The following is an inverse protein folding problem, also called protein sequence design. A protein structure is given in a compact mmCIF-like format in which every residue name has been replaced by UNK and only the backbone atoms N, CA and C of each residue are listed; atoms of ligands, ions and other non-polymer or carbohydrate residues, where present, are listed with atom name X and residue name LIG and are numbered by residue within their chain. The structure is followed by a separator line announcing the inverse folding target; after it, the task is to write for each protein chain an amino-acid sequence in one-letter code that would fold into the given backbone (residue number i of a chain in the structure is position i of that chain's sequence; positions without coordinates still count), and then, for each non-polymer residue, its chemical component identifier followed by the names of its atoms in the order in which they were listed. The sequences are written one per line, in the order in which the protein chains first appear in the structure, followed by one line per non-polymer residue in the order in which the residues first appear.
data_IF_618760184549
#
_entry.id   IF_618760184549
#
_cell.length_a   1.000
_cell.length_b   1.000
_cell.length_c   1.000
_cell.angle_alpha   90.00
_cell.angle_beta   90.00
_cell.angle_gamma   90.00
#
_symmetry.space_group_name_H-M   'P 1'
#
loop_
_entity.id
_entity.type
_entity.pdbx_description
1 polymer ?
#
# COMPACT_ATOMS: atom_id res chain seq x y z
N UNK A 1 46.19 39.66 29.12
CA UNK A 1 45.74 38.22 28.73
C UNK A 1 46.63 37.53 29.02
N UNK A 2 46.31 36.64 29.73
CA UNK A 2 46.77 35.12 30.30
C UNK A 2 46.14 34.38 29.05
N UNK A 3 47.37 33.84 28.37
CA UNK A 3 47.79 32.60 27.67
C UNK A 3 48.00 31.48 28.00
N UNK A 4 46.61 30.31 28.08
CA UNK A 4 46.72 29.40 29.18
C UNK A 4 47.64 28.15 28.22
N UNK A 5 49.05 28.40 28.78
CA UNK A 5 50.16 27.47 28.18
C UNK A 5 49.12 25.83 28.51
N UNK A 6 48.78 25.26 27.52
CA UNK A 6 48.36 24.09 27.48
C UNK A 6 49.16 22.89 27.76
N UNK A 7 49.31 22.10 28.49
CA UNK A 7 50.69 21.33 28.31
C UNK A 7 50.13 19.96 27.22
N UNK A 8 51.30 18.87 26.48
CA UNK A 8 51.25 17.97 25.53
C UNK A 8 50.53 16.78 26.11
N UNK A 9 50.37 16.83 27.40
CA UNK A 9 49.59 15.81 28.15
C UNK A 9 47.67 15.89 28.14
N UNK A 10 47.86 17.30 27.98
CA UNK A 10 46.16 17.75 28.22
C UNK A 10 45.59 17.59 26.84
N UNK A 11 46.78 18.08 25.78
CA UNK A 11 46.17 18.40 24.52
C UNK A 11 45.91 16.43 23.50
N UNK A 12 46.35 15.74 24.66
CA UNK A 12 46.65 14.37 24.41
C UNK A 12 44.92 13.94 24.98
N UNK A 13 44.71 14.30 26.09
CA UNK A 13 43.83 13.95 27.07
C UNK A 13 42.44 14.32 25.88
N UNK A 14 42.39 15.95 25.58
CA UNK A 14 41.16 16.54 24.98
C UNK A 14 41.05 15.94 23.38
N UNK A 15 42.42 15.39 23.19
CA UNK A 15 41.59 14.33 21.59
C UNK A 15 41.28 13.13 21.99
N UNK A 16 41.23 12.89 22.80
CA UNK A 16 40.21 11.43 23.37
C UNK A 16 39.10 11.46 24.15
N UNK A 17 38.96 12.71 24.65
CA UNK A 17 37.53 13.57 24.87
C UNK A 17 36.26 14.00 23.60
N UNK A 18 37.09 14.07 22.71
CA UNK A 18 36.71 15.31 21.38
C UNK A 18 36.28 13.77 21.25
N UNK A 19 37.34 12.65 20.65
CA UNK A 19 36.68 11.41 19.71
C UNK A 19 35.52 10.50 20.48
N UNK A 20 35.56 10.47 21.84
CA UNK A 20 34.00 9.92 22.82
C UNK A 20 33.31 10.75 22.43
N UNK A 21 33.08 11.93 22.45
CA UNK A 21 31.91 12.45 22.00
C UNK A 21 31.81 12.49 20.72
N UNK A 22 32.35 12.21 19.88
CA UNK A 22 31.66 12.16 18.50
C UNK A 22 31.26 10.73 18.44
N UNK A 23 31.98 9.67 19.13
CA UNK A 23 31.15 8.12 19.47
C UNK A 23 29.62 8.25 19.72
N UNK A 24 29.64 9.26 20.67
CA UNK A 24 28.74 9.14 21.53
C UNK A 24 27.09 10.13 20.51
N UNK A 25 27.75 10.96 19.74
CA UNK A 25 27.02 11.52 18.81
C UNK A 25 26.49 10.89 17.49
N UNK A 26 27.17 10.05 17.59
CA UNK A 26 26.99 8.84 16.23
C UNK A 26 25.97 7.86 16.72
N UNK A 27 25.87 7.20 17.61
CA UNK A 27 25.29 6.46 18.23
C UNK A 27 23.99 6.84 18.55
N UNK A 28 24.25 8.43 19.18
CA UNK A 28 22.80 8.64 19.43
C UNK A 28 21.93 8.88 17.51
N UNK A 29 22.57 9.46 16.85
CA UNK A 29 22.17 9.49 15.64
C UNK A 29 21.31 8.33 14.47
N UNK A 30 22.29 7.62 15.30
CA UNK A 30 22.25 5.93 14.21
C UNK A 30 20.51 5.36 15.37
N UNK A 31 20.66 5.87 16.42
CA UNK A 31 19.25 5.81 17.48
C UNK A 31 18.01 6.07 16.56
N UNK A 32 18.27 7.79 16.62
CA UNK A 32 16.80 8.37 16.40
C UNK A 32 16.38 7.94 14.60
N UNK A 33 17.69 7.66 13.73
CA UNK A 33 17.73 7.11 12.53
C UNK A 33 16.29 5.98 12.13
N UNK A 34 17.19 5.13 13.38
CA UNK A 34 16.06 3.66 13.57
C UNK A 34 14.64 3.77 14.05
N UNK A 35 14.88 4.83 15.08
CA UNK A 35 13.13 4.93 15.50
C UNK A 35 12.64 5.68 14.25
N UNK A 36 12.89 6.61 13.49
CA UNK A 36 12.25 6.99 12.65
C UNK A 36 11.80 6.08 10.91
N UNK A 37 12.59 5.29 11.03
CA UNK A 37 12.34 4.38 10.43
C UNK A 37 11.86 3.20 10.40
N UNK A 38 11.67 2.61 11.68
CA UNK A 38 10.76 1.98 12.31
C UNK A 38 9.00 2.23 12.47
N UNK A 39 8.98 3.56 12.85
CA UNK A 39 7.77 4.53 12.62
C UNK A 39 7.48 4.60 11.61
N UNK A 40 7.90 5.07 9.98
CA UNK A 40 7.57 4.94 9.11
C UNK A 40 6.57 3.50 8.49
N UNK A 41 7.92 2.50 8.66
CA UNK A 41 7.51 1.21 8.55
C UNK A 41 6.23 0.95 9.21
N UNK A 42 5.92 0.83 10.56
CA UNK A 42 4.69 1.05 10.65
C UNK A 42 3.52 1.79 10.19
N UNK A 43 3.67 2.97 9.71
CA UNK A 43 2.86 3.50 9.43
C UNK A 43 2.17 3.01 7.74
N UNK A 44 3.12 2.66 7.17
CA UNK A 44 3.33 2.04 5.63
C UNK A 44 2.64 0.72 5.66
N UNK A 45 2.54 -0.14 6.99
CA UNK A 45 2.05 -1.41 7.04
C UNK A 45 0.28 -1.34 7.42
N UNK A 46 0.10 -0.36 8.15
CA UNK A 46 -1.24 -0.04 8.88
C UNK A 46 -2.25 0.53 7.13
N UNK A 47 -1.35 1.44 6.80
CA UNK A 47 -1.78 1.80 4.79
C UNK A 47 -2.28 0.83 4.46
N UNK A 48 -1.39 0.29 3.86
CA UNK A 48 -1.26 -1.21 3.08
C UNK A 48 -2.52 -1.88 3.72
N UNK A 49 -2.49 -2.89 4.75
CA UNK A 49 -3.80 -2.96 5.59
C UNK A 49 -4.96 -3.01 5.55
N UNK A 50 -5.01 -1.46 5.36
CA UNK A 50 -6.41 -0.82 5.41
C UNK A 50 -6.73 -0.43 3.84
N UNK A 51 -5.96 -0.59 2.69
CA UNK A 51 -6.13 -0.66 1.40
C UNK A 51 -6.29 -1.87 0.61
N UNK A 52 -5.77 -3.04 1.33
CA UNK A 52 -6.04 -4.56 1.37
C UNK A 52 -7.61 -4.64 1.78
N UNK A 53 -8.25 -4.47 2.91
CA UNK A 53 -9.13 -5.00 3.49
C UNK A 53 -10.01 -4.03 2.63
N UNK A 54 -10.37 -3.04 2.03
CA UNK A 54 -11.19 -2.37 1.37
C UNK A 54 -10.97 -2.65 -0.09
N UNK A 55 -10.14 -3.22 -0.32
CA UNK A 55 -10.29 -4.33 -1.76
C UNK A 55 -10.50 -5.40 -1.73
N UNK A 56 -10.91 -6.24 -0.24
CA UNK A 56 -11.90 -7.39 -0.11
C UNK A 56 -13.07 -7.22 -0.18
N UNK A 57 -13.51 -5.79 0.43
CA UNK A 57 -14.98 -5.26 0.83
C UNK A 57 -15.49 -4.72 -1.20
N UNK A 58 -14.34 -4.18 -1.81
CA UNK A 58 -14.84 -4.08 -3.29
C UNK A 58 -14.87 -5.25 -3.90
N UNK A 59 -14.40 -6.59 -4.02
CA UNK A 59 -14.69 -7.08 -5.15
C UNK A 59 -15.72 -8.03 -4.41
N UNK A 60 -15.50 -8.42 -3.18
CA UNK A 60 -17.10 -8.65 -2.65
C UNK A 60 -18.36 -8.27 -3.19
N UNK A 61 -18.63 -6.85 -2.93
CA UNK A 61 -19.56 -5.80 -3.44
C UNK A 61 -19.59 -6.87 -5.18
N UNK A 62 -18.64 -6.41 -5.51
CA UNK A 62 -18.59 -6.36 -7.19
C UNK A 62 -19.13 -7.67 -8.15
N UNK A 63 -18.50 -8.98 -7.02
CA UNK A 63 -18.94 -10.45 -7.35
C UNK A 63 -20.54 -10.52 -7.09
N UNK A 64 -21.46 -9.89 -6.26
CA UNK A 64 -22.59 -9.66 -5.83
C UNK A 64 -23.45 -9.07 -7.14
N UNK A 65 -22.60 -8.10 -7.80
CA UNK A 65 -23.01 -7.15 -8.76
C UNK A 65 -23.04 -8.04 -9.93
N UNK A 66 -21.81 -8.85 -10.13
CA UNK A 66 -21.73 -9.72 -11.75
C UNK A 66 -22.76 -11.08 -11.64
N UNK A 67 -22.96 -11.39 -9.98
CA UNK A 67 -23.74 -12.64 -9.89
C UNK A 67 -25.10 -12.04 -10.32
N UNK A 68 -25.53 -10.95 -9.94
CA UNK A 68 -26.76 -10.76 -10.56
C UNK A 68 -27.14 -10.56 -12.15
N UNK A 69 -25.89 -9.68 -12.71
CA UNK A 69 -25.85 -9.31 -14.11
C UNK A 69 -25.65 -10.64 -15.03
N UNK A 70 -24.96 -11.57 -14.22
CA UNK A 70 -24.95 -12.71 -15.03
C UNK A 70 -25.76 -13.64 -15.12
N UNK A 71 -26.58 -14.21 -14.08
CA UNK A 71 -27.38 -14.39 -13.54
C UNK A 71 -26.78 -15.99 -12.91
N UNK A 72 -25.51 -15.65 -12.72
CA UNK A 72 -24.48 -17.05 -11.85
C UNK A 72 -24.05 -16.66 -10.39
N UNK A 73 -23.41 -17.59 -9.87
CA UNK A 73 -23.08 -17.48 -8.71
C UNK A 73 -21.29 -16.97 -9.05
N UNK A 74 -20.87 -16.48 -8.22
CA UNK A 74 -19.15 -16.20 -7.82
C UNK A 74 -18.31 -17.70 -7.65
N UNK A 75 -18.91 -18.56 -7.39
CA UNK A 75 -18.13 -19.49 -7.63
C UNK A 75 -18.18 -20.13 -8.94
N UNK A 76 -18.56 -19.86 -10.11
CA UNK A 76 -18.46 -20.02 -11.24
C UNK A 76 -17.97 -19.12 -12.54
N UNK A 77 -17.76 -17.84 -12.08
CA UNK A 77 -16.85 -17.16 -12.60
C UNK A 77 -15.43 -16.44 -11.78
N UNK A 78 -14.69 -16.38 -12.49
CA UNK A 78 -12.81 -15.25 -11.80
C UNK A 78 -13.00 -13.95 -12.32
N UNK A 79 -12.76 -13.35 -11.84
CA UNK A 79 -12.75 -12.07 -11.66
C UNK A 79 -11.22 -11.82 -11.76
N UNK A 80 -10.47 -10.98 -13.11
CA UNK A 80 -9.34 -10.26 -12.69
C UNK A 80 -9.14 -9.02 -12.99
N UNK A 81 -8.18 -8.06 -12.17
CA UNK A 81 -8.22 -7.20 -12.63
C UNK A 81 -6.61 -7.29 -13.08
N UNK A 82 -7.23 -6.70 -14.81
CA UNK A 82 -5.98 -6.36 -15.92
C UNK A 82 -5.51 -4.92 -15.66
N UNK A 83 -6.47 -3.86 -15.14
CA UNK A 83 -5.78 -2.01 -14.90
C UNK A 83 -4.69 -2.38 -14.23
N UNK A 84 -3.27 -2.32 -14.88
CA UNK A 84 -1.86 -2.32 -13.65
C UNK A 84 -0.65 -3.04 -14.28
N UNK A 85 0.52 -2.63 -14.21
CA UNK A 85 1.51 -2.58 -14.82
C UNK A 85 2.29 -4.14 -15.08
N UNK A 86 1.21 -5.00 -14.54
CA UNK A 86 1.27 -6.53 -14.58
C UNK A 86 0.41 -7.19 -15.77
N UNK A 87 0.07 -6.08 -16.93
CA UNK A 87 -1.01 -6.58 -17.71
C UNK A 87 -0.42 -7.93 -18.54
N UNK A 88 0.47 -8.48 -18.59
CA UNK A 88 0.41 -9.99 -19.43
C UNK A 88 -0.55 -11.26 -17.99
N UNK A 89 -0.34 -10.87 -17.00
CA UNK A 89 -0.90 -12.38 -15.96
C UNK A 89 -2.51 -11.46 -15.35
N UNK A 90 -2.37 -10.08 -15.09
CA UNK A 90 -3.60 -9.70 -14.56
C UNK A 90 -3.59 -10.08 -13.14
N UNK A 91 -4.26 -9.38 -12.37
CA UNK A 91 -4.51 -9.89 -10.39
C UNK A 91 -6.03 -10.41 -10.64
N UNK A 92 -5.74 -11.80 -10.08
CA UNK A 92 -7.40 -12.32 -9.44
C UNK A 92 -7.54 -12.10 -8.52
N UNK A 93 -8.53 -11.18 -8.61
CA UNK A 93 -9.48 -10.79 -7.41
C UNK A 93 -10.08 -11.68 -6.02
N UNK A 94 -10.51 -12.67 -7.42
CA UNK A 94 -11.34 -13.72 -6.08
C UNK A 94 -10.62 -14.73 -4.98
N UNK A 95 -9.16 -14.77 -5.65
CA UNK A 95 -8.41 -15.80 -5.31
C UNK A 95 -6.81 -14.85 -4.53
N UNK A 96 -6.95 -13.43 -4.86
CA UNK A 96 -5.17 -12.76 -3.84
C UNK A 96 -5.90 -11.45 -4.02
N UNK A 97 -6.57 -11.03 -2.70
CA UNK A 97 -6.78 -9.69 -2.42
C UNK A 97 -5.19 -8.90 -1.44
N UNK A 98 -4.40 -9.50 -1.37
CA UNK A 98 -2.99 -8.75 -1.26
C UNK A 98 -2.90 -7.82 -2.14
N UNK A 99 -3.45 -7.86 -3.32
CA UNK A 99 -3.68 -6.36 -4.12
C UNK A 99 -4.34 -5.60 -3.81
N UNK A 100 -4.02 -4.54 -4.39
CA UNK A 100 -4.61 -3.38 -4.12
C UNK A 100 -5.49 -2.99 -5.75
N UNK A 101 -6.97 -2.67 -5.09
CA UNK A 101 -8.28 -2.15 -6.06
C UNK A 101 -9.44 -1.58 -5.73
N UNK A 102 -8.34 -0.39 -5.02
CA UNK A 102 -9.44 0.67 -4.69
C UNK A 102 -9.65 1.96 -5.47
N UNK A 103 -9.22 1.87 -7.18
CA UNK A 103 -8.93 2.92 -7.82
C UNK A 103 -10.28 3.38 -8.31
N UNK A 104 -10.28 4.89 -8.66
CA UNK A 104 -11.57 5.04 -9.40
C UNK A 104 -12.19 4.71 -10.21
N UNK A 105 -11.48 4.15 -11.06
CA UNK A 105 -11.91 3.48 -12.29
C UNK A 105 -11.72 1.79 -11.98
N UNK A 106 -12.60 1.56 -11.48
CA UNK A 106 -12.25 -0.57 -11.09
C UNK A 106 -13.31 -0.66 -12.50
N UNK A 107 -12.72 -1.58 -12.94
CA UNK A 107 -12.50 -2.48 -13.76
C UNK A 107 -11.75 -4.31 -13.50
N UNK A 108 -12.82 -4.86 -14.09
CA UNK A 108 -12.61 -6.18 -14.09
C UNK A 108 -13.25 -7.07 -15.39
N UNK A 109 -11.93 -8.31 -15.56
CA UNK A 109 -12.47 -9.00 -16.65
C UNK A 109 -13.15 -10.22 -15.87
N UNK A 110 -14.37 -10.53 -16.17
CA UNK A 110 -14.84 -12.03 -15.78
C UNK A 110 -14.86 -13.05 -16.95
N UNK A 111 -14.52 -14.06 -16.43
CA UNK A 111 -14.02 -15.52 -17.11
C UNK A 111 -15.28 -16.29 -16.50
N UNK A 112 -16.45 -16.62 -17.31
CA UNK A 112 -17.02 -17.57 -16.83
C UNK A 112 -17.58 -18.66 -18.18
N UNK A 113 -17.44 -19.96 -18.01
CA UNK A 113 -17.55 -20.76 -19.03
C UNK A 113 -17.13 -20.99 -20.52
N UNK A 114 -15.68 -20.21 -20.04
CA UNK A 114 -14.89 -19.99 -21.79
C UNK A 114 -15.40 -18.68 -22.44
N UNK A 115 -16.05 -17.91 -21.72
CA UNK A 115 -16.45 -16.18 -22.02
C UNK A 115 -15.80 -15.45 -21.20
N UNK A 116 -15.48 -14.42 -21.78
CA UNK A 116 -14.63 -13.35 -21.34
C UNK A 116 -15.60 -12.11 -21.32
N UNK A 117 -15.65 -11.34 -19.87
CA UNK A 117 -16.43 -10.02 -20.36
C UNK A 117 -15.74 -9.11 -19.56
N UNK A 118 -15.88 -7.87 -20.06
CA UNK A 118 -14.93 -6.44 -19.96
C UNK A 118 -16.23 -6.27 -18.57
N UNK A 119 -15.75 -5.93 -17.66
CA UNK A 119 -16.98 -5.04 -16.52
C UNK A 119 -16.17 -4.01 -15.84
N UNK A 120 -16.65 -2.59 -16.23
CA UNK A 120 -16.65 -1.35 -15.83
C UNK A 120 -17.67 -1.00 -14.69
N UNK A 121 -17.09 -0.58 -13.35
CA UNK A 121 -18.23 0.35 -12.14
C UNK A 121 -18.08 1.33 -12.15
N UNK A 122 -19.25 2.32 -11.87
CA UNK A 122 -19.63 3.50 -11.38
C UNK A 122 -18.71 3.15 -9.66
N UNK A 123 -18.01 4.12 -9.22
CA UNK A 123 -17.52 4.16 -7.83
C UNK A 123 -18.02 5.50 -7.12
N UNK A 124 -17.96 5.82 -6.06
CA UNK A 124 -17.89 6.52 -4.98
C UNK A 124 -16.76 6.44 -4.07
N UNK A 125 -16.11 7.69 -3.92
CA UNK A 125 -15.03 7.77 -2.30
C UNK A 125 -15.83 7.04 -1.28
N UNK A 126 -14.94 6.57 -0.62
CA UNK A 126 -14.75 5.96 0.58
C UNK A 126 -14.01 6.76 1.67
N UNK A 127 -14.72 7.18 2.55
CA UNK A 127 -14.41 8.51 3.83
C UNK A 127 -13.36 7.64 4.48
N UNK A 128 -12.38 7.68 4.32
CA UNK A 128 -10.85 7.27 5.61
C UNK A 128 -10.88 7.69 6.36
N UNK A 129 -10.37 7.47 7.45
CA UNK A 129 -9.92 8.31 8.45
C UNK A 129 -8.59 8.70 8.45
N UNK A 130 -7.64 8.20 7.19
CA UNK A 130 -6.50 8.51 6.52
C UNK A 130 -7.00 9.13 5.20
N UNK A 131 -6.50 10.72 5.20
CA UNK A 131 -6.67 11.66 4.39
C UNK A 131 -5.97 11.63 2.84
N UNK A 132 -4.78 11.19 3.65
CA UNK A 132 -3.57 10.43 2.46
C UNK A 132 -3.73 9.31 1.55
N UNK A 133 -4.61 8.98 2.05
CA UNK A 133 -5.18 7.22 1.16
C UNK A 133 -6.46 7.61 0.57
N UNK A 134 -6.46 7.98 -0.88
CA UNK A 134 -8.08 8.00 -1.74
C UNK A 134 -8.34 6.56 -1.77
N UNK A 135 -9.67 6.07 -1.81
CA UNK A 135 -9.89 4.91 -1.69
C UNK A 135 -11.30 5.24 -2.17
N UNK A 136 -11.68 4.01 -3.71
CA UNK A 136 -13.11 4.22 -4.16
C UNK A 136 -13.97 2.60 -3.62
N UNK A 137 -15.35 2.71 -4.20
CA UNK A 137 -15.64 1.16 -4.05
C UNK A 137 -16.50 1.19 -4.83
N UNK A 138 -17.01 0.36 -5.58
CA UNK A 138 -18.09 0.18 -6.58
C UNK A 138 -19.33 0.37 -6.38
N UNK A 139 -20.55 1.32 -6.88
CA UNK A 139 -21.82 1.52 -6.49
C UNK A 139 -23.08 0.17 -7.66
N UNK A 140 -22.19 0.48 -8.86
CA UNK A 140 -22.87 -0.42 -9.76
C UNK A 140 -22.34 -0.43 -11.17
N UNK A 141 -22.40 -1.62 -11.72
CA UNK A 141 -22.40 -1.78 -13.21
C UNK A 141 -22.32 -1.13 -14.26
N UNK A 142 -21.50 -0.19 -14.54
CA UNK A 142 -21.89 1.11 -15.91
C UNK A 142 -21.64 -0.03 -16.94
N UNK A 143 -20.90 -0.75 -17.61
CA UNK A 143 -21.22 -1.84 -18.63
C UNK A 143 -20.38 -3.07 -18.44
N UNK A 144 -20.79 -3.81 -19.32
CA UNK A 144 -20.68 -5.29 -19.28
C UNK A 144 -20.25 -5.90 -20.95
N UNK A 145 -19.37 -5.78 -21.31
CA UNK A 145 -18.91 -6.34 -22.98
C UNK A 145 -18.47 -7.65 -23.10
N UNK A 146 -18.84 -8.42 -23.99
CA UNK A 146 -18.84 -9.88 -23.82
C UNK A 146 -17.58 -9.46 -24.97
N UNK A 147 -16.38 -9.82 -24.94
CA UNK A 147 -14.91 -9.84 -25.61
C UNK A 147 -14.86 -10.90 -26.73
#
# INVERSE_FOLDING_TARGET
MNKLKIKAKDKKLIKFLVRVLMIIAIGLAIMTFADWGANSLKESNKESAITIEQSRENVKMAEKMVEKELNTSSKYFQMINRSGNYFLFGTYLNSNTESYWIDKDLEAEVQLNGECYMVSFETKRVESKNEEIEMYEPVKIIKLIKQ
#
